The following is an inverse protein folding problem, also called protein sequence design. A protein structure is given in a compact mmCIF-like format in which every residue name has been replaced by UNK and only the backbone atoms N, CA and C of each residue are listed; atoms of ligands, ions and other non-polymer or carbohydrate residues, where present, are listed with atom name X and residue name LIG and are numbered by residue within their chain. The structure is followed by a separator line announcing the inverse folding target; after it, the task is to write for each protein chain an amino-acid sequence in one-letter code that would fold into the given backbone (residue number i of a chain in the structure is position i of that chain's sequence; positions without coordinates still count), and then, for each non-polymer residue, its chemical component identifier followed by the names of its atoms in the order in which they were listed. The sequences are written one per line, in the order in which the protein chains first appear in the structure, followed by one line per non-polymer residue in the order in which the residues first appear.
data_IF_243995147895
#
_entry.id   IF_243995147895
#
_cell.length_a   1.000
_cell.length_b   1.000
_cell.length_c   1.000
_cell.angle_alpha   90.00
_cell.angle_beta   90.00
_cell.angle_gamma   90.00
#
_symmetry.space_group_name_H-M   'P 1'
#
loop_
_entity.id
_entity.type
_entity.pdbx_description
1 polymer ?
#
# COMPACT_ATOMS: atom_id res chain seq x y z
N UNK A 1 -5.45 28.16 6.13
CA UNK A 1 -7.12 27.74 7.50
C UNK A 1 -7.83 28.02 6.83
N UNK A 2 -8.45 29.39 7.29
CA UNK A 2 -9.69 29.72 6.91
C UNK A 2 -10.29 30.35 5.45
N UNK A 3 -9.62 30.21 4.74
CA UNK A 3 -10.04 30.25 3.53
C UNK A 3 -9.74 28.92 2.75
N UNK A 4 -8.80 28.09 3.07
CA UNK A 4 -9.30 26.37 2.97
C UNK A 4 -10.35 26.10 3.40
N UNK A 5 -11.05 26.01 4.88
CA UNK A 5 -12.22 25.64 5.13
C UNK A 5 -13.27 26.18 4.72
N UNK A 6 -13.71 28.06 4.64
CA UNK A 6 -14.21 28.44 3.27
C UNK A 6 -14.18 27.52 1.42
N UNK A 7 -13.35 27.59 1.46
CA UNK A 7 -13.57 27.25 -0.04
C UNK A 7 -13.97 25.65 0.13
N UNK A 8 -13.34 24.52 0.88
CA UNK A 8 -13.94 23.15 0.93
C UNK A 8 -15.25 23.33 0.97
N UNK A 9 -15.93 24.15 1.92
CA UNK A 9 -17.75 24.61 2.08
C UNK A 9 -18.34 25.03 0.99
N UNK A 10 -17.39 25.95 0.15
CA UNK A 10 -18.17 26.29 -1.00
C UNK A 10 -18.29 25.39 -2.09
N UNK A 11 -17.05 24.13 -2.19
CA UNK A 11 -16.96 23.07 -3.20
C UNK A 11 -18.09 22.17 -2.79
N UNK A 12 -18.57 21.80 -1.41
CA UNK A 12 -19.44 20.81 -0.66
C UNK A 12 -20.63 21.47 -1.46
N UNK A 13 -21.29 22.86 -1.11
CA UNK A 13 -22.42 23.38 -1.65
C UNK A 13 -22.55 22.97 -3.30
N UNK A 14 -21.45 23.21 -3.72
CA UNK A 14 -21.04 22.86 -5.45
C UNK A 14 -21.84 21.47 -5.82
N UNK A 15 -21.08 20.94 -5.23
CA UNK A 15 -21.37 19.17 -5.05
C UNK A 15 -22.80 18.69 -4.67
N UNK A 16 -23.42 19.49 -3.89
CA UNK A 16 -25.04 19.46 -3.67
C UNK A 16 -25.83 19.65 -5.09
N UNK A 17 -25.69 20.96 -5.57
CA UNK A 17 -26.38 21.24 -7.22
C UNK A 17 -25.72 20.28 -8.10
N UNK A 18 -24.79 19.88 -7.94
CA UNK A 18 -24.24 19.09 -9.11
C UNK A 18 -24.60 17.23 -9.07
N UNK A 19 -24.61 17.25 -8.08
CA UNK A 19 -24.55 15.48 -7.61
C UNK A 19 -25.90 14.61 -8.40
N UNK A 20 -26.73 15.13 -8.48
CA UNK A 20 -27.43 13.96 -9.84
C UNK A 20 -27.61 14.51 -10.81
N UNK A 21 -26.32 15.24 -11.48
CA UNK A 21 -25.76 15.92 -12.62
C UNK A 21 -25.16 14.62 -13.33
N UNK A 22 -25.10 14.61 -15.22
CA UNK A 22 -23.62 13.95 -15.71
C UNK A 22 -22.88 14.59 -15.75
N UNK A 23 -22.04 14.93 -14.82
CA UNK A 23 -20.68 15.56 -15.18
C UNK A 23 -19.54 14.90 -15.09
N UNK A 24 -18.89 15.98 -16.21
CA UNK A 24 -17.67 14.77 -17.22
C UNK A 24 -16.39 15.16 -16.30
N UNK A 25 -15.78 14.23 -16.57
CA UNK A 25 -13.94 13.87 -16.01
C UNK A 25 -13.37 14.99 -15.55
N UNK A 26 -13.29 16.10 -17.02
CA UNK A 26 -12.59 17.29 -17.25
C UNK A 26 -13.31 18.80 -16.86
N UNK A 27 -15.01 18.49 -16.56
CA UNK A 27 -15.81 19.04 -15.40
C UNK A 27 -15.27 19.34 -14.45
N UNK A 28 -15.42 18.01 -13.86
CA UNK A 28 -14.98 17.50 -12.33
C UNK A 28 -13.79 18.09 -12.16
N UNK A 29 -12.45 17.83 -12.99
CA UNK A 29 -11.67 18.61 -12.77
C UNK A 29 -11.76 20.31 -12.66
N UNK A 30 -12.23 20.32 -13.28
CA UNK A 30 -12.63 22.29 -13.67
C UNK A 30 -13.53 22.42 -12.31
N UNK A 31 -14.38 22.11 -11.87
CA UNK A 31 -15.20 22.81 -11.00
C UNK A 31 -14.76 22.17 -9.56
N UNK A 32 -14.19 20.87 -9.62
CA UNK A 32 -14.24 20.52 -7.76
C UNK A 32 -12.45 20.49 -7.78
N UNK A 33 -11.58 20.40 -8.64
CA UNK A 33 -10.30 19.57 -8.30
C UNK A 33 -8.94 21.00 -8.69
N UNK A 34 -9.76 21.58 -9.53
CA UNK A 34 -8.55 22.92 -9.50
C UNK A 34 -8.85 24.22 -8.83
N UNK A 35 -10.06 24.21 -8.01
CA UNK A 35 -10.31 25.33 -6.96
C UNK A 35 -10.09 24.83 -5.70
N UNK A 36 -9.96 23.85 -5.51
CA UNK A 36 -9.36 22.85 -4.22
C UNK A 36 -7.87 22.77 -4.16
N UNK A 37 -7.09 22.44 -5.47
CA UNK A 37 -5.93 22.94 -5.35
C UNK A 37 -5.42 24.06 -5.27
N UNK A 38 -5.95 25.04 -5.52
CA UNK A 38 -5.85 26.69 -5.61
C UNK A 38 -5.85 27.10 -4.36
N UNK A 39 -6.90 26.28 -3.64
CA UNK A 39 -7.04 26.57 -1.91
C UNK A 39 -5.93 25.87 -1.16
N UNK A 40 -5.06 25.46 -1.21
CA UNK A 40 -3.70 24.91 -0.96
C UNK A 40 -2.41 25.85 -1.58
N UNK A 41 -2.39 26.35 -2.40
CA UNK A 41 -1.71 27.32 -2.57
C UNK A 41 -0.90 26.87 -4.27
N UNK A 42 -1.63 25.77 -4.61
CA UNK A 42 -1.20 25.13 -6.18
C UNK A 42 -2.08 26.38 -6.97
N UNK A 43 -1.56 27.08 -7.76
CA UNK A 43 -2.46 27.38 -9.08
C UNK A 43 -2.34 26.47 -10.16
N UNK A 44 -3.51 26.50 -10.85
CA UNK A 44 -3.53 25.38 -11.95
C UNK A 44 -2.80 25.72 -13.19
N UNK A 45 -2.92 27.32 -13.15
CA UNK A 45 -2.47 28.46 -14.36
C UNK A 45 -1.00 28.29 -14.31
N UNK A 46 -0.21 27.98 -13.41
CA UNK A 46 1.03 28.07 -13.05
C UNK A 46 1.80 26.85 -13.58
N UNK A 47 2.52 26.62 -14.73
CA UNK A 47 2.86 25.16 -15.25
C UNK A 47 4.44 25.46 -14.12
N UNK A 48 4.80 26.05 -13.60
CA UNK A 48 5.90 25.89 -12.33
C UNK A 48 5.27 25.08 -10.69
N UNK A 49 3.85 25.26 -11.01
CA UNK A 49 3.21 24.71 -9.69
C UNK A 49 2.60 23.73 -9.64
N UNK A 50 2.17 23.42 -11.04
CA UNK A 50 1.12 22.26 -11.87
C UNK A 50 1.39 21.65 -13.33
N UNK A 51 1.67 20.95 -13.75
CA UNK A 51 1.37 20.56 -14.76
C UNK A 51 0.28 19.20 -14.99
N UNK A 52 -0.56 19.40 -16.29
CA UNK A 52 -1.54 18.61 -16.59
C UNK A 52 -0.87 17.59 -17.83
N UNK A 53 -1.46 16.35 -17.59
CA UNK A 53 -1.09 15.09 -18.35
C UNK A 53 0.11 14.65 -17.99
N UNK A 54 0.67 14.79 -16.81
CA UNK A 54 2.21 14.99 -16.78
C UNK A 54 2.94 13.54 -17.16
N UNK A 55 3.43 12.72 -17.86
CA UNK A 55 4.76 11.60 -18.07
C UNK A 55 4.60 11.22 -16.47
N UNK A 56 4.06 10.00 -16.65
CA UNK A 56 3.98 9.41 -15.18
C UNK A 56 5.02 7.79 -15.45
N UNK A 57 4.89 6.72 -17.18
CA UNK A 57 5.30 5.96 -17.31
C UNK A 57 6.00 6.68 -18.39
N UNK A 58 7.19 5.77 -18.71
CA UNK A 58 7.87 6.12 -20.00
C UNK A 58 7.42 5.53 -21.69
N UNK A 59 6.14 4.85 -20.81
CA UNK A 59 5.23 4.36 -22.09
C UNK A 59 4.40 5.24 -23.25
N UNK A 60 4.76 5.39 -24.29
CA UNK A 60 4.30 6.59 -25.18
C UNK A 60 2.77 5.98 -25.09
N UNK A 61 2.03 5.73 -24.84
CA UNK A 61 0.32 5.63 -24.48
C UNK A 61 -0.64 6.42 -23.91
N UNK A 62 -1.67 6.47 -24.40
CA UNK A 62 -2.55 7.81 -23.71
C UNK A 62 -2.59 7.42 -22.00
N UNK A 63 -2.75 5.93 -21.88
CA UNK A 63 -2.44 5.44 -20.06
C UNK A 63 -1.31 5.66 -19.41
N UNK A 64 -0.18 6.07 -20.04
CA UNK A 64 0.86 6.75 -19.66
C UNK A 64 1.10 8.12 -18.70
N UNK A 65 -0.18 9.16 -18.49
CA UNK A 65 -0.42 9.96 -18.30
C UNK A 65 -0.93 10.35 -17.10
N UNK A 66 -0.67 10.98 -16.04
CA UNK A 66 -1.33 11.86 -14.87
C UNK A 66 -2.10 12.76 -14.79
N UNK A 67 -3.08 12.91 -14.96
CA UNK A 67 -3.93 14.39 -14.64
C UNK A 67 -3.34 15.65 -14.42
N UNK A 68 -2.72 15.25 -13.26
CA UNK A 68 -2.45 16.66 -12.86
C UNK A 68 -0.69 16.10 -11.79
N UNK A 69 0.03 16.59 -12.08
CA UNK A 69 1.31 16.58 -10.79
C UNK A 69 1.86 17.96 -10.29
N UNK A 70 1.49 18.27 -9.35
CA UNK A 70 1.85 19.09 -8.12
C UNK A 70 3.45 19.30 -8.09
N UNK A 71 3.76 20.39 -8.38
CA UNK A 71 5.27 20.16 -8.17
C UNK A 71 6.17 21.25 -7.62
N UNK A 72 7.15 20.90 -7.19
CA UNK A 72 7.69 22.10 -6.08
C UNK A 72 9.72 21.91 -6.80
N UNK A 73 9.96 23.17 -7.44
CA UNK A 73 11.35 23.10 -7.78
C UNK A 73 10.75 22.13 -9.09
N UNK A 74 10.06 22.50 -10.00
CA UNK A 74 10.73 22.00 -11.04
C UNK A 74 10.53 20.40 -11.45
N UNK A 75 10.04 19.44 -9.91
CA UNK A 75 9.74 18.00 -10.05
C UNK A 75 8.77 17.16 -9.02
N UNK A 76 8.42 16.52 -9.77
CA UNK A 76 6.75 16.05 -9.07
C UNK A 76 7.03 15.83 -8.05
N UNK A 77 5.93 16.46 -6.86
CA UNK A 77 6.02 15.84 -5.59
C UNK A 77 4.84 14.86 -4.88
N UNK A 78 3.24 15.41 -5.83
CA UNK A 78 2.01 15.03 -5.54
C UNK A 78 1.62 14.76 -6.92
N UNK A 79 1.42 13.32 -6.96
CA UNK A 79 0.23 12.59 -8.26
C UNK A 79 -0.93 13.77 -8.16
N UNK A 80 -1.96 13.51 -8.94
CA UNK A 80 -3.70 13.99 -8.55
C UNK A 80 -4.51 13.25 -9.99
N UNK A 81 -4.67 11.95 -9.76
CA UNK A 81 -5.95 11.27 -10.60
C UNK A 81 -7.29 11.69 -10.19
N UNK A 82 -8.09 12.55 -11.35
CA UNK A 82 -9.57 12.66 -11.04
C UNK A 82 -10.49 11.58 -12.09
N UNK A 83 -11.50 11.39 -11.88
CA UNK A 83 -12.73 10.47 -12.38
C UNK A 83 -13.48 11.75 -12.26
N UNK A 84 -14.74 11.09 -12.95
CA UNK A 84 -16.23 11.92 -13.21
C UNK A 84 -16.59 11.92 -11.71
N UNK A 85 -17.95 13.36 -11.37
CA UNK A 85 -18.60 13.21 -10.02
C UNK A 85 -19.05 11.96 -9.96
N UNK A 86 -19.29 11.58 -9.11
CA UNK A 86 -20.00 10.23 -7.98
C UNK A 86 -19.24 9.26 -8.73
N UNK A 87 -18.17 8.82 -9.43
CA UNK A 87 -17.67 7.22 -9.85
C UNK A 87 -16.88 6.83 -8.59
N UNK A 88 -17.22 5.45 -8.44
CA UNK A 88 -16.50 4.87 -7.67
C UNK A 88 -14.82 4.78 -7.38
N UNK A 89 -14.42 5.20 -6.49
CA UNK A 89 -12.61 5.11 -6.60
C UNK A 89 -12.12 4.09 -6.61
N UNK A 90 -12.35 2.57 -5.84
CA UNK A 90 -12.01 1.81 -5.40
C UNK A 90 -11.16 0.98 -6.72
N UNK A 91 -12.12 0.93 -8.13
CA UNK A 91 -11.81 0.41 -9.24
C UNK A 91 -9.76 0.92 -9.43
N UNK A 92 -9.80 2.33 -9.42
CA UNK A 92 -8.48 2.91 -9.84
C UNK A 92 -7.48 3.01 -9.53
N UNK A 93 -7.27 2.39 -8.15
CA UNK A 93 -6.02 1.97 -7.80
C UNK A 93 -5.08 1.67 -8.53
N UNK A 94 -5.23 0.29 -9.62
CA UNK A 94 -4.12 -0.03 -9.92
C UNK A 94 -3.46 1.14 -11.55
N UNK A 95 -4.20 2.21 -11.43
CA UNK A 95 -4.10 3.30 -12.49
C UNK A 95 -2.81 3.85 -11.14
N UNK A 96 -3.37 4.63 -10.16
CA UNK A 96 -2.52 5.09 -9.76
C UNK A 96 -1.48 4.66 -8.98
N UNK A 97 -1.08 3.09 -8.60
CA UNK A 97 0.13 2.26 -8.16
C UNK A 97 0.99 2.68 -9.52
N UNK A 98 0.18 2.70 -10.95
CA UNK A 98 1.22 2.20 -11.63
C UNK A 98 2.43 3.56 -11.79
N UNK A 99 1.68 4.41 -11.57
CA UNK A 99 2.25 6.38 -11.78
C UNK A 99 3.21 6.50 -10.50
N UNK A 100 2.88 5.81 -9.53
CA UNK A 100 3.65 5.95 -8.20
C UNK A 100 4.69 5.05 -8.28
N UNK A 101 5.24 3.70 -8.91
CA UNK A 101 5.67 2.83 -8.62
C UNK A 101 6.85 3.55 -9.66
N UNK A 102 6.83 3.85 -11.17
CA UNK A 102 7.27 4.43 -12.03
C UNK A 102 7.91 5.58 -11.79
N UNK A 103 7.38 6.59 -10.94
CA UNK A 103 8.14 7.98 -10.65
C UNK A 103 8.40 7.80 -9.23
N UNK A 104 9.57 7.83 -9.14
CA UNK A 104 10.55 8.10 -7.75
C UNK A 104 10.87 9.38 -7.05
N UNK A 105 10.52 10.13 -7.84
CA UNK A 105 10.54 11.34 -7.28
C UNK A 105 8.94 12.04 -6.70
N UNK A 106 7.92 11.35 -6.98
CA UNK A 106 6.44 11.63 -6.46
C UNK A 106 6.86 11.23 -4.94
N UNK A 107 6.32 11.56 -3.71
CA UNK A 107 6.10 11.20 -2.09
C UNK A 107 4.51 11.07 -2.23
N UNK A 108 3.68 11.63 -2.25
CA UNK A 108 2.43 11.35 -2.86
C UNK A 108 1.48 10.93 -3.79
N UNK A 109 0.02 10.16 -3.34
CA UNK A 109 -0.35 10.42 -4.42
C UNK A 109 -2.49 10.42 -4.30
N UNK A 110 -3.39 11.53 -4.76
CA UNK A 110 -4.28 12.06 -4.79
C UNK A 110 -5.24 11.58 -5.78
N UNK A 111 -5.96 10.24 -5.47
CA UNK A 111 -7.13 9.83 -6.32
C UNK A 111 -8.46 10.22 -5.47
N UNK A 112 -9.08 11.30 -6.60
CA UNK A 112 -10.23 12.36 -6.26
C UNK A 112 -11.13 11.88 -7.15
N UNK A 113 -12.47 12.48 -7.42
CA UNK A 113 -13.51 12.45 -7.99
C UNK A 113 -14.58 14.07 -7.47
N UNK A 114 -14.06 14.75 -6.87
CA UNK A 114 -14.02 15.72 -6.81
C UNK A 114 -14.89 16.03 -5.14
N UNK A 115 -15.84 14.90 -5.06
CA UNK A 115 -16.36 14.86 -3.31
C UNK A 115 -15.97 13.80 -2.58
N UNK A 116 -14.77 12.95 -2.81
CA UNK A 116 -14.50 11.76 -2.17
C UNK A 116 -12.76 12.01 -2.49
N UNK A 117 -12.37 12.30 -1.70
CA UNK A 117 -10.18 12.73 -1.62
C UNK A 117 -9.57 11.83 -0.84
N UNK A 118 -8.59 11.03 -1.72
CA UNK A 118 -8.06 9.31 -1.05
C UNK A 118 -7.04 10.12 -1.23
N UNK A 119 -5.97 9.66 0.00
CA UNK A 119 -4.12 10.43 -0.10
C UNK A 119 -3.71 9.29 -0.17
N UNK A 120 -2.89 8.95 -0.99
CA UNK A 120 -1.62 7.52 -0.70
C UNK A 120 -0.62 7.95 -0.85
N UNK A 121 0.58 7.53 0.22
CA UNK A 121 1.86 7.28 0.04
C UNK A 121 2.17 5.92 0.22
N UNK A 122 3.51 5.02 0.44
CA UNK A 122 4.50 4.37 0.45
C UNK A 122 4.75 3.76 2.13
N UNK A 123 3.68 4.27 2.86
CA UNK A 123 4.53 4.01 4.22
C UNK A 123 4.85 2.56 4.49
N UNK A 124 4.55 1.55 4.14
CA UNK A 124 4.78 -0.17 4.27
C UNK A 124 6.21 -0.53 3.64
N UNK A 125 6.68 0.22 2.62
CA UNK A 125 7.75 0.26 1.98
C UNK A 125 8.29 1.10 0.95
N UNK A 126 9.55 1.93 0.72
CA UNK A 126 9.82 3.06 0.07
C UNK A 126 9.59 2.65 -1.35
N UNK A 127 8.97 3.38 -2.15
CA UNK A 127 8.70 3.53 -3.51
C UNK A 127 7.96 2.33 -4.20
N UNK A 128 6.62 2.14 -3.15
CA UNK A 128 5.85 1.11 -3.61
C UNK A 128 4.26 1.45 -2.65
N UNK A 129 3.56 2.11 -3.30
CA UNK A 129 2.45 2.69 -2.80
C UNK A 129 1.58 1.67 -2.27
N UNK A 130 0.82 2.23 -0.88
CA UNK A 130 0.29 1.16 -0.14
C UNK A 130 -1.11 0.72 -0.61
N UNK A 131 -1.56 -0.26 -0.62
CA UNK A 131 -3.21 -0.76 -1.33
C UNK A 131 -4.09 0.68 -0.07
N UNK A 132 -4.12 0.89 1.22
CA UNK A 132 -5.01 1.71 1.65
C UNK A 132 -4.49 3.14 1.75
N UNK A 133 -5.29 4.25 1.24
CA UNK A 133 -5.24 5.33 1.49
C UNK A 133 -4.38 5.84 3.35
N UNK A 134 -3.98 6.82 3.49
CA UNK A 134 -3.84 6.67 5.22
C UNK A 134 -4.78 8.15 5.13
N UNK A 135 -5.43 8.79 4.46
CA UNK A 135 -5.99 9.88 4.59
C UNK A 135 -7.17 10.07 3.77
N UNK A 136 -8.26 9.86 3.71
CA UNK A 136 -9.81 10.10 3.08
C UNK A 136 -10.77 10.66 3.47
N UNK A 137 -11.59 11.13 2.28
CA UNK A 137 -12.69 12.30 3.38
C UNK A 137 -13.17 12.08 1.93
N UNK A 138 -14.65 12.89 2.62
CA UNK A 138 -15.80 13.56 1.55
C UNK A 138 -15.64 15.23 2.04
N UNK A 139 -16.45 15.81 0.97
CA UNK A 139 -15.94 17.03 0.93
C UNK A 139 -16.95 18.11 2.07
N UNK A 140 -18.27 17.19 2.70
CA UNK A 140 -18.99 17.07 3.59
C UNK A 140 -18.77 16.56 4.76
N UNK A 141 -18.06 16.29 5.29
CA UNK A 141 -17.23 15.56 6.37
C UNK A 141 -15.86 15.80 6.98
N UNK A 142 -16.01 17.14 5.94
CA UNK A 142 -14.25 17.85 6.55
C UNK A 142 -14.75 18.95 7.77
N UNK A 143 -13.83 18.75 8.82
CA UNK A 143 -13.83 19.16 9.91
C UNK A 143 -12.36 20.36 10.83
N UNK A 144 -12.36 20.98 11.31
CA UNK A 144 -11.32 21.33 11.59
C UNK A 144 -9.93 20.94 11.70
N UNK A 145 -10.61 20.07 12.71
CA UNK A 145 -8.93 18.68 12.31
C UNK A 145 -8.27 18.41 11.12
N UNK A 146 -9.57 17.83 10.48
CA UNK A 146 -9.30 18.03 9.15
C UNK A 146 -7.95 19.08 8.09
N UNK A 147 -9.05 19.74 8.09
CA UNK A 147 -8.85 21.14 7.70
C UNK A 147 -7.08 21.36 8.12
N UNK A 148 -6.31 21.05 9.34
CA UNK A 148 -5.24 21.67 10.07
C UNK A 148 -4.38 20.79 9.06
N UNK A 149 -4.81 19.01 8.88
CA UNK A 149 -4.05 17.92 8.52
C UNK A 149 -4.24 18.03 6.60
N UNK A 150 -4.76 19.24 5.96
CA UNK A 150 -5.09 19.22 4.56
C UNK A 150 -3.99 20.70 4.67
N UNK A 151 -4.16 21.58 4.99
CA UNK A 151 -3.38 22.79 5.23
C UNK A 151 -1.33 22.47 5.40
N UNK A 152 -1.57 21.12 5.59
CA UNK A 152 0.18 21.07 5.61
C UNK A 152 0.44 20.10 4.03
N UNK A 153 -0.63 19.99 3.44
CA UNK A 153 -0.31 19.97 1.67
C UNK A 153 -0.04 21.01 1.01
N UNK A 154 0.01 22.03 1.73
CA UNK A 154 -0.11 23.15 1.06
C UNK A 154 1.20 23.44 0.69
N UNK A 155 1.56 24.27 -0.68
CA UNK A 155 2.55 24.46 -1.69
C UNK A 155 3.83 25.28 -0.94
N UNK A 156 3.26 26.23 0.01
CA UNK A 156 4.25 26.95 0.49
C UNK A 156 5.34 26.37 2.18
N UNK A 157 4.16 24.66 2.51
CA UNK A 157 4.31 24.20 3.49
C UNK A 157 4.75 23.04 3.34
N UNK A 158 5.00 22.21 1.97
CA UNK A 158 5.57 21.37 1.93
C UNK A 158 6.50 20.67 1.86
N UNK A 159 6.40 19.88 3.28
CA UNK A 159 7.75 18.95 3.05
C UNK A 159 7.48 17.66 3.33
N UNK A 160 8.00 17.01 2.50
CA UNK A 160 7.47 15.03 2.18
C UNK A 160 7.98 14.38 3.98
N UNK A 161 8.99 14.73 4.57
CA UNK A 161 9.43 13.93 5.46
C UNK A 161 8.23 14.43 6.58
N UNK A 162 8.32 15.70 7.05
CA UNK A 162 7.01 15.84 8.08
C UNK A 162 5.69 15.51 7.25
N UNK A 163 5.33 15.56 6.60
CA UNK A 163 4.27 15.23 6.11
C UNK A 163 3.79 13.39 6.09
N UNK A 164 4.90 12.54 5.76
CA UNK A 164 5.16 11.25 5.62
C UNK A 164 4.76 10.64 7.25
N UNK A 165 5.78 11.59 7.91
CA UNK A 165 5.72 11.02 9.63
C UNK A 165 4.17 11.05 9.88
N UNK A 166 3.68 12.08 9.63
CA UNK A 166 2.33 12.42 10.00
C UNK A 166 1.28 11.43 9.46
N UNK A 167 1.31 11.07 8.05
CA UNK A 167 0.86 10.12 7.11
C UNK A 167 1.17 8.69 8.11
N UNK A 168 1.75 8.32 8.82
CA UNK A 168 2.27 7.60 9.34
C UNK A 168 1.49 7.14 10.34
N UNK A 169 1.42 8.38 11.38
CA UNK A 169 0.45 8.34 12.49
C UNK A 169 -0.65 8.47 12.51
N UNK A 170 -1.66 9.23 11.32
CA UNK A 170 -2.95 8.57 10.47
C UNK A 170 -3.26 7.44 10.31
N UNK A 171 -2.26 6.84 9.53
CA UNK A 171 -2.53 5.21 9.08
C UNK A 171 -2.72 4.35 10.43
N UNK A 172 -1.80 4.39 11.27
CA UNK A 172 -1.31 3.71 12.61
C UNK A 172 -2.87 3.96 13.53
N UNK A 173 -2.83 4.76 13.98
CA UNK A 173 -4.83 5.58 14.64
C UNK A 173 -5.71 4.88 13.69
N UNK A 174 -5.59 4.62 11.98
CA UNK A 174 -6.84 4.15 11.82
C UNK A 174 -7.27 2.69 11.79
N UNK A 175 -5.40 1.97 11.60
CA UNK A 175 -5.39 0.50 11.82
C UNK A 175 -5.63 -0.03 13.22
N UNK A 176 -5.22 0.97 14.55
CA UNK A 176 -6.45 0.54 15.74
C UNK A 176 -7.52 0.68 16.13
N UNK A 177 -8.21 2.17 15.08
CA UNK A 177 -9.75 1.98 15.56
C UNK A 177 -9.98 1.09 15.02
N UNK A 178 -10.14 1.01 13.42
CA UNK A 178 -10.18 -0.06 12.97
C UNK A 178 -10.48 -1.50 13.43
N UNK A 179 -8.97 -1.97 14.19
CA UNK A 179 -8.96 -3.62 15.08
C UNK A 179 -9.82 -3.48 15.75
N UNK A 180 -10.46 -2.42 16.95
CA UNK A 180 -10.92 -2.11 17.90
C UNK A 180 -12.30 -2.11 17.77
N UNK A 181 -13.01 -2.07 16.80
CA UNK A 181 -14.14 -2.01 16.49
C UNK A 181 -14.66 -2.99 15.78
N UNK A 182 -13.95 -3.61 15.24
CA UNK A 182 -14.29 -4.92 14.86
C UNK A 182 -13.92 -6.24 15.82
N UNK A 183 -13.25 -5.99 16.37
CA UNK A 183 -13.04 -6.59 17.99
C UNK A 183 -14.69 -6.48 19.05
N UNK A 184 -14.92 -5.14 19.27
CA UNK A 184 -16.23 -4.90 19.38
C UNK A 184 -17.91 -5.49 18.85
N UNK A 185 -17.62 -5.52 17.69
CA UNK A 185 -18.96 -6.06 16.88
C UNK A 185 -18.82 -7.65 16.57
N UNK A 186 -17.52 -7.66 16.44
CA UNK A 186 -17.64 -9.23 16.28
C UNK A 186 -15.85 -9.61 16.79
N UNK A 187 -16.43 -10.01 18.00
CA UNK A 187 -15.17 -10.54 18.64
C UNK A 187 -14.15 -11.78 18.62
N UNK A 188 -13.16 -11.80 18.30
CA UNK A 188 -12.91 -12.82 18.16
C UNK A 188 -12.28 -14.03 19.49
N UNK A 189 -12.20 -14.82 19.64
CA UNK A 189 -11.73 -16.15 20.52
C UNK A 189 -11.02 -15.95 21.61
N UNK A 190 -9.68 -15.61 20.68
CA UNK A 190 -8.20 -14.84 21.42
C UNK A 190 -8.59 -13.97 22.58
N UNK A 191 -9.45 -12.54 21.65
CA UNK A 191 -9.75 -11.57 22.41
C UNK A 191 -10.44 -11.80 23.46
N UNK A 192 -11.58 -12.49 23.57
CA UNK A 192 -12.36 -12.70 24.29
C UNK A 192 -11.52 -13.38 25.59
N UNK A 193 -11.10 -14.61 25.23
CA UNK A 193 -9.74 -15.35 25.93
C UNK A 193 -9.13 -14.39 26.76
N UNK A 194 -8.29 -13.14 26.38
CA UNK A 194 -7.55 -12.27 27.02
C UNK A 194 -8.13 -11.29 27.49
N UNK A 195 -9.60 -10.28 27.52
CA UNK A 195 -10.03 -9.79 27.85
C UNK A 195 -10.82 -10.62 28.98
N UNK A 196 -11.46 -11.34 29.30
CA UNK A 196 -12.04 -12.24 30.19
C UNK A 196 -10.72 -12.55 31.41
N UNK A 197 -9.32 -13.19 30.68
CA UNK A 197 -8.39 -13.22 32.12
C UNK A 197 -7.92 -11.98 32.39
N UNK A 198 -8.55 -10.56 32.05
CA UNK A 198 -7.72 -9.22 32.60
C UNK A 198 -8.60 -9.24 33.92
N UNK A 199 -10.04 -9.01 33.29
CA UNK A 199 -10.95 -9.07 34.19
C UNK A 199 -11.83 -9.76 35.29
N UNK A 200 -11.98 -11.30 34.98
CA UNK A 200 -12.50 -12.35 35.80
C UNK A 200 -11.17 -13.32 35.98
N UNK A 201 -10.11 -12.86 35.90
CA UNK A 201 -8.62 -13.87 36.02
C UNK A 201 -9.03 -15.10 36.10
N UNK A 202 -10.15 -15.49 34.66
CA UNK A 202 -10.20 -16.77 33.87
C UNK A 202 -10.27 -16.58 32.92
N UNK A 203 -10.61 -17.68 31.80
CA UNK A 203 -11.19 -18.25 30.80
C UNK A 203 -12.29 -18.65 30.54
N UNK A 204 -12.89 -18.96 31.45
CA UNK A 204 -14.44 -19.75 31.49
C UNK A 204 -15.26 -19.18 30.58
N UNK A 205 -16.43 -20.19 30.23
CA UNK A 205 -17.20 -20.13 28.81
C UNK A 205 -18.13 -18.91 29.24
N UNK A 206 -18.69 -18.78 30.45
CA UNK A 206 -19.99 -17.50 31.13
C UNK A 206 -19.09 -16.63 30.97
N UNK A 207 -17.88 -16.65 31.42
CA UNK A 207 -16.89 -15.02 31.43
C UNK A 207 -16.55 -14.36 30.35
N UNK A 208 -16.42 -15.57 29.64
CA UNK A 208 -16.03 -14.67 28.27
C UNK A 208 -17.75 -14.46 27.34
N UNK A 209 -18.44 -15.32 27.03
CA UNK A 209 -19.99 -15.08 27.26
C UNK A 209 -20.55 -13.32 27.26
N UNK A 210 -20.27 -13.33 28.73
CA UNK A 210 -20.79 -11.73 29.30
C UNK A 210 -19.83 -10.69 28.68
N UNK A 211 -18.97 -10.90 28.42
CA UNK A 211 -17.77 -10.20 27.44
C UNK A 211 -18.14 -10.21 26.29
N UNK A 212 -18.62 -11.02 25.67
CA UNK A 212 -18.85 -10.92 24.24
C UNK A 212 -20.30 -10.23 23.91
N UNK A 213 -21.34 -10.15 25.04
CA UNK A 213 -22.37 -9.26 25.12
C UNK A 213 -22.70 -7.82 25.37
N UNK A 214 -21.56 -7.59 26.23
CA UNK A 214 -21.11 -6.50 26.67
C UNK A 214 -20.18 -5.38 25.83
N UNK A 215 -19.72 -6.37 24.69
CA UNK A 215 -18.70 -5.41 23.41
C UNK A 215 -19.68 -4.31 22.74
N UNK A 216 -20.48 -5.14 22.01
CA UNK A 216 -21.53 -3.91 21.54
C UNK A 216 -22.17 -2.73 22.43
N UNK A 217 -22.14 -2.92 23.29
CA UNK A 217 -22.96 -1.55 24.30
C UNK A 217 -21.64 -0.67 24.50
N UNK A 218 -20.56 -0.90 24.77
CA UNK A 218 -19.77 -0.25 24.74
C UNK A 218 -19.18 0.85 23.61
N UNK A 219 -19.33 -0.06 22.68
CA UNK A 219 -19.35 0.86 20.90
C UNK A 219 -19.93 1.60 20.91
N UNK A 220 -21.29 1.40 21.10
CA UNK A 220 -22.49 2.84 21.29
C UNK A 220 -22.10 4.06 22.10
N UNK A 221 -21.76 3.43 23.38
CA UNK A 221 -21.01 4.98 23.99
C UNK A 221 -19.98 5.57 23.85
N UNK A 222 -18.99 4.89 22.69
CA UNK A 222 -18.31 5.82 21.80
C UNK A 222 -18.81 6.54 21.24
N UNK A 223 -17.76 8.25 21.04
CA UNK A 223 -18.45 9.17 20.10
C UNK A 223 -18.01 8.63 18.81
N UNK A 224 -18.63 9.04 17.62
CA UNK A 224 -18.54 8.16 16.57
C UNK A 224 -17.38 8.83 15.99
N UNK A 225 -16.02 7.72 16.33
CA UNK A 225 -14.97 8.18 15.73
C UNK A 225 -14.86 7.41 14.14
N UNK A 226 -15.31 8.49 13.33
CA UNK A 226 -14.95 7.82 11.81
C UNK A 226 -14.01 7.48 11.34
N UNK A 227 -13.59 5.95 10.95
CA UNK A 227 -12.15 5.56 10.66
C UNK A 227 -12.14 6.03 9.72
N UNK A 228 -11.14 5.83 8.98
CA UNK A 228 -10.75 6.21 7.45
C UNK A 228 -11.55 5.15 6.79
N UNK A 229 -12.35 5.08 5.80
CA UNK A 229 -12.92 4.24 5.38
C UNK A 229 -12.41 2.91 4.82
N UNK A 230 -12.32 1.71 5.76
CA UNK A 230 -11.93 0.42 5.45
C UNK A 230 -12.27 0.11 3.68
N UNK A 231 -11.68 0.35 2.77
CA UNK A 231 -11.94 -0.34 1.49
C UNK A 231 -11.91 -1.91 1.68
N UNK A 232 -13.39 -1.95 2.04
CA UNK A 232 -13.82 -3.73 2.33
C UNK A 232 -13.53 -4.08 0.58
N UNK A 233 -12.99 -4.94 0.14
CA UNK A 233 -12.94 -5.45 -1.18
C UNK A 233 -14.59 -5.81 -1.48
N UNK A 234 -14.99 -4.61 -1.79
CA UNK A 234 -16.78 -5.44 -2.41
C UNK A 234 -16.80 -5.80 -3.30
N UNK A 235 -17.73 -7.33 -2.96
CA UNK A 235 -17.74 -8.54 -4.64
C UNK A 235 -19.14 -7.33 -5.81
N UNK A 236 -18.04 -7.30 -6.60
CA UNK A 236 -18.87 -8.17 -7.73
C UNK A 236 -18.19 -7.56 -8.95
N UNK A 237 -17.28 -8.52 -9.78
CA UNK A 237 -16.72 -8.34 -10.87
C UNK A 237 -15.79 -9.67 -10.90
N UNK A 238 -16.12 -10.41 -11.63
CA UNK A 238 -15.61 -11.87 -11.70
C UNK A 238 -14.08 -11.78 -11.58
N UNK A 239 -13.68 -12.13 -10.48
CA UNK A 239 -12.33 -12.56 -10.46
C UNK A 239 -11.89 -13.54 -9.78
N UNK A 240 -11.71 -15.20 -10.28
CA UNK A 240 -12.21 -15.89 -9.81
C UNK A 240 -10.74 -16.62 -8.20
N UNK A 241 -11.30 -16.83 -7.78
CA UNK A 241 -10.54 -17.28 -6.41
C UNK A 241 -9.11 -18.26 -6.67
N UNK A 242 -8.13 -18.30 -5.93
CA UNK A 242 -6.68 -18.88 -5.80
C UNK A 242 -5.92 -19.32 -7.19
N UNK A 243 -5.14 -18.36 -7.15
CA UNK A 243 -4.22 -17.94 -7.93
C UNK A 243 -2.95 -18.09 -7.48
N UNK A 244 -2.70 -17.20 -6.07
CA UNK A 244 -0.84 -17.71 -6.10
C UNK A 244 -0.60 -18.69 -4.57
N UNK A 245 0.06 -19.50 -5.24
CA UNK A 245 0.54 -20.80 -4.32
C UNK A 245 1.76 -20.27 -3.27
N UNK A 246 1.21 -20.65 -1.57
CA UNK A 246 2.56 -19.98 -0.81
C UNK A 246 3.21 -21.28 -1.17
N UNK A 247 4.80 -20.81 -1.20
CA UNK A 247 6.15 -21.64 -2.01
C UNK A 247 6.01 -22.80 -1.01
N UNK A 248 6.17 -22.89 0.42
CA UNK A 248 6.29 -24.19 0.63
C UNK A 248 5.10 -25.44 0.12
N UNK A 249 4.18 -25.08 -0.69
CA UNK A 249 2.86 -25.87 -0.69
C UNK A 249 3.49 -26.15 -2.62
N UNK A 250 4.36 -25.57 -3.30
CA UNK A 250 5.15 -26.21 -4.43
C UNK A 250 5.85 -27.36 -4.59
N UNK A 251 5.04 -28.33 -4.50
CA UNK A 251 6.12 -29.37 -4.65
C UNK A 251 6.15 -30.19 -5.86
N UNK A 252 6.14 -29.74 -7.36
CA UNK A 252 5.99 -29.89 -8.47
C UNK A 252 6.20 -28.70 -9.28
N UNK A 253 8.08 -29.16 -9.88
CA UNK A 253 8.02 -28.01 -10.83
C UNK A 253 8.23 -28.02 -12.24
N UNK A 254 8.03 -29.01 -12.83
CA UNK A 254 8.26 -29.84 -13.83
C UNK A 254 7.50 -29.00 -14.59
N UNK A 255 7.86 -28.42 -16.16
CA UNK A 255 7.19 -27.71 -17.32
C UNK A 255 6.27 -26.53 -16.72
N UNK A 256 6.55 -25.90 -15.29
CA UNK A 256 5.85 -24.90 -14.56
C UNK A 256 7.11 -23.50 -15.06
N UNK A 257 6.71 -22.38 -15.48
CA UNK A 257 6.35 -21.05 -15.72
C UNK A 257 5.99 -20.49 -14.39
N UNK A 258 6.99 -19.56 -14.23
CA UNK A 258 6.86 -18.36 -13.03
C UNK A 258 5.91 -17.29 -13.87
N UNK A 259 4.97 -16.83 -13.38
CA UNK A 259 4.48 -15.76 -13.68
C UNK A 259 4.49 -14.21 -13.00
N UNK A 260 4.43 -14.36 -12.02
CA UNK A 260 5.47 -13.55 -10.69
C UNK A 260 5.09 -13.82 -9.60
N UNK A 261 6.12 -13.51 -8.52
CA UNK A 261 5.95 -14.28 -6.99
C UNK A 261 5.84 -12.69 -6.18
N UNK A 262 5.11 -12.94 -5.22
CA UNK A 262 5.12 -12.48 -3.36
C UNK A 262 5.43 -12.31 -2.31
N UNK A 263 6.96 -11.47 -2.41
CA UNK A 263 7.95 -11.85 -1.31
C UNK A 263 7.06 -10.16 -0.27
N UNK A 264 7.77 -11.18 0.96
CA UNK A 264 6.78 -9.88 2.00
C UNK A 264 5.80 -9.39 1.58
N UNK A 265 5.02 -9.44 1.17
CA UNK A 265 3.20 -9.08 0.75
C UNK A 265 3.51 -7.86 -0.91
N UNK A 266 5.03 -8.00 -1.00
CA UNK A 266 5.85 -7.20 -2.83
C UNK A 266 5.18 -7.90 -4.04
N UNK A 267 4.48 -7.80 -4.83
CA UNK A 267 4.35 -8.63 -6.12
C UNK A 267 5.63 -8.17 -6.98
N UNK A 268 6.52 -9.01 -7.44
CA UNK A 268 7.81 -8.48 -8.12
C UNK A 268 7.37 -9.34 -9.73
N UNK A 269 7.65 -8.85 -10.82
CA UNK A 269 7.03 -9.38 -11.71
C UNK A 269 8.74 -9.92 -12.53
N UNK A 270 9.65 -11.18 -11.39
CA UNK A 270 10.83 -10.91 -12.49
C UNK A 270 9.96 -12.16 -13.36
N UNK A 271 11.27 -12.79 -14.46
CA UNK A 271 10.32 -13.32 -15.64
C UNK A 271 10.89 -14.83 -15.82
N UNK A 272 11.13 -15.14 -14.41
CA UNK A 272 11.59 -16.92 -14.25
C UNK A 272 11.99 -16.97 -12.47
N UNK A 273 12.32 -18.25 -12.43
CA UNK A 273 13.03 -18.74 -11.55
C UNK A 273 14.21 -18.04 -10.59
N UNK A 274 14.65 -18.03 -11.36
CA UNK A 274 16.50 -17.71 -11.05
C UNK A 274 16.46 -16.29 -10.77
N UNK A 275 15.69 -15.22 -11.16
CA UNK A 275 15.71 -13.90 -10.71
C UNK A 275 14.98 -13.76 -9.30
N UNK A 276 13.80 -14.52 -9.25
CA UNK A 276 12.85 -15.08 -7.78
C UNK A 276 14.08 -15.46 -6.82
N UNK A 277 14.72 -16.55 -7.45
CA UNK A 277 15.43 -17.16 -6.22
C UNK A 277 16.78 -16.15 -5.72
N UNK A 278 17.33 -15.58 -6.38
CA UNK A 278 18.45 -13.77 -6.26
C UNK A 278 17.73 -13.11 -5.43
N UNK A 279 16.90 -12.62 -6.24
CA UNK A 279 16.05 -11.75 -4.74
C UNK A 279 15.29 -12.28 -3.79
N UNK A 280 15.25 -13.13 -3.32
CA UNK A 280 15.00 -13.46 -1.85
C UNK A 280 16.23 -13.59 -1.39
N UNK A 281 17.22 -14.06 -1.86
CA UNK A 281 18.42 -14.79 -1.24
C UNK A 281 19.57 -13.28 -0.91
N UNK A 282 19.17 -12.18 -2.17
CA UNK A 282 19.79 -10.89 -1.61
C UNK A 282 18.62 -9.96 -0.44
N UNK A 283 17.88 -10.03 -0.33
CA UNK A 283 17.42 -9.87 1.03
C UNK A 283 17.36 -10.54 2.33
N UNK A 284 17.81 -11.85 1.99
CA UNK A 284 17.93 -12.80 3.46
C UNK A 284 19.34 -12.37 3.65
N UNK A 285 20.50 -12.04 2.55
CA UNK A 285 21.60 -11.95 3.18
C UNK A 285 22.07 -10.10 3.70
N UNK A 286 21.31 -9.18 3.39
CA UNK A 286 21.01 -7.70 3.83
C UNK A 286 20.34 -8.12 5.80
N UNK A 287 19.76 -9.16 5.99
CA UNK A 287 19.05 -9.40 7.06
C UNK A 287 20.23 -10.17 8.01
N UNK A 288 20.25 -11.16 7.59
CA UNK A 288 22.07 -11.57 8.73
C UNK A 288 22.74 -12.90 7.38
N UNK A 289 23.76 -11.98 6.83
CA UNK A 289 24.72 -13.14 6.17
C UNK A 289 25.88 -14.18 6.56
N UNK A 290 25.26 -13.91 7.80
CA UNK A 290 26.52 -15.51 8.75
C UNK A 290 25.08 -16.20 8.65
N UNK A 291 23.90 -15.89 9.11
CA UNK A 291 22.91 -17.11 9.23
C UNK A 291 22.65 -17.68 7.52
N UNK A 292 23.02 -16.69 6.55
CA UNK A 292 22.97 -17.00 4.87
C UNK A 292 24.13 -18.03 4.77
N UNK A 293 25.12 -17.83 5.36
CA UNK A 293 26.12 -19.18 4.88
C UNK A 293 25.98 -20.15 6.18
N UNK A 294 25.39 -19.94 7.17
CA UNK A 294 25.31 -21.42 7.42
C UNK A 294 24.26 -22.32 7.00
N UNK A 295 23.86 -21.45 6.66
CA UNK A 295 22.24 -22.74 4.86
C UNK A 295 22.65 -23.14 4.38
N UNK A 296 23.92 -22.35 3.65
CA UNK A 296 24.95 -22.74 2.58
C UNK A 296 25.76 -24.10 3.07
N UNK A 297 26.31 -23.61 4.52
CA UNK A 297 27.33 -25.22 5.03
C UNK A 297 26.24 -25.95 5.14
N UNK A 298 25.00 -25.86 5.82
CA UNK A 298 24.39 -27.19 6.22
C UNK A 298 23.70 -28.00 5.00
N UNK A 299 24.13 -27.66 3.73
CA UNK A 299 23.21 -27.45 2.40
C UNK A 299 24.34 -27.98 0.92
N UNK A 300 25.62 -28.52 1.26
CA UNK A 300 26.36 -28.75 0.17
C UNK A 300 26.18 -28.34 -1.52
N UNK A 301 24.79 -28.72 -1.91
CA UNK A 301 24.65 -27.96 -3.00
C UNK A 301 24.39 -26.55 -3.19
N UNK A 302 23.97 -26.12 -2.26
CA UNK A 302 23.96 -24.49 -2.70
C UNK A 302 25.16 -23.77 -1.72
N UNK A 303 25.88 -23.11 -3.05
CA UNK A 303 26.99 -22.45 -2.42
C UNK A 303 26.91 -21.29 -2.78
N UNK A 304 26.92 -20.61 -1.23
CA UNK A 304 27.18 -18.94 -0.96
C UNK A 304 28.68 -18.66 -0.80
N UNK A 305 29.32 -18.12 -1.27
CA UNK A 305 31.02 -17.30 -1.05
C UNK A 305 30.90 -15.92 -0.84
N UNK A 306 31.92 -15.80 -0.03
CA UNK A 306 32.58 -13.92 -0.14
C UNK A 306 33.14 -13.86 -1.78
N UNK A 307 34.42 -14.56 -2.05
CA UNK A 307 34.42 -14.59 -3.26
C UNK A 307 34.25 -15.81 -4.27
N UNK A 308 33.80 -14.62 -5.69
CA UNK A 308 32.98 -15.11 -6.85
C UNK A 308 33.96 -16.27 -7.46
N UNK A 309 35.05 -16.24 -6.94
CA UNK A 309 36.04 -17.41 -7.99
C UNK A 309 35.83 -18.66 -7.41
N UNK A 310 35.42 -18.65 -6.12
CA UNK A 310 34.90 -19.91 -5.32
C UNK A 310 33.58 -20.82 -5.67
N UNK A 311 32.90 -19.88 -6.87
CA UNK A 311 31.85 -20.40 -7.32
C UNK A 311 31.98 -20.71 -8.85
N UNK A 312 32.24 -21.53 -9.48
CA UNK A 312 32.67 -22.19 -10.89
C UNK A 312 31.93 -21.69 -11.76
N UNK A 313 29.62 -22.11 -11.36
CA UNK A 313 29.14 -21.67 -12.25
C UNK A 313 27.88 -20.92 -11.85
N UNK A 314 27.68 -19.69 -12.64
CA UNK A 314 26.46 -19.07 -12.95
C UNK A 314 26.81 -18.06 -11.35
N UNK A 315 28.13 -17.44 -11.23
CA UNK A 315 27.30 -16.70 -9.74
C UNK A 315 26.85 -15.43 -10.07
N UNK A 316 25.97 -15.40 -8.74
CA UNK A 316 25.40 -14.01 -8.76
C UNK A 316 25.33 -13.49 -7.76
N UNK A 317 25.88 -11.82 -7.46
CA UNK A 317 26.15 -11.67 -6.01
C UNK A 317 24.72 -10.99 -5.47
N UNK A 318 24.52 -11.23 -3.97
CA UNK A 318 23.59 -10.80 -3.01
C UNK A 318 24.22 -10.53 -2.04
N UNK A 319 23.23 -8.81 -1.91
CA UNK A 319 24.40 -7.99 -0.47
C UNK A 319 25.36 -7.55 -0.92
N UNK A 320 25.81 -7.00 0.27
CA UNK A 320 26.97 -6.47 0.06
C UNK A 320 28.22 -6.93 -0.70
N UNK A 321 28.49 -8.24 -0.47
CA UNK A 321 29.46 -8.58 -0.10
C UNK A 321 29.54 -10.38 -0.35
N UNK A 322 28.28 -11.43 -0.86
CA UNK A 322 28.04 -12.46 -0.88
C UNK A 322 27.53 -12.72 -2.56
N UNK A 323 28.38 -14.34 -3.10
CA UNK A 323 27.90 -14.38 -4.21
C UNK A 323 27.29 -15.66 -3.85
N UNK A 324 25.91 -16.00 -4.86
CA UNK A 324 24.84 -17.21 -4.40
C UNK A 324 25.42 -17.86 -6.10
N UNK A 325 25.37 -19.35 -6.35
CA UNK A 325 25.54 -19.96 -7.61
C UNK A 325 24.15 -20.22 -7.82
N UNK A 326 23.84 -19.89 -9.06
CA UNK A 326 22.55 -20.17 -9.87
C UNK A 326 22.41 -21.13 -10.66
N UNK A 327 23.45 -22.45 -10.98
CA UNK A 327 23.29 -23.12 -11.47
C UNK A 327 22.18 -24.73 -11.02
N UNK A 328 21.50 -24.34 -10.73
CA UNK A 328 20.13 -25.05 -9.88
C UNK A 328 18.75 -25.72 -10.63
N UNK A 329 18.47 -26.91 -10.87
CA UNK A 329 17.32 -27.13 -11.18
C UNK A 329 16.53 -26.13 -10.58
N UNK A 330 15.00 -26.14 -11.19
CA UNK A 330 14.36 -25.18 -10.15
C UNK A 330 13.85 -25.89 -9.51
N UNK A 331 13.50 -27.24 -8.97
CA UNK A 331 13.16 -27.98 -7.33
C UNK A 331 13.96 -27.64 -6.66
N UNK A 332 15.69 -27.85 -6.90
CA UNK A 332 16.59 -27.44 -5.96
C UNK A 332 16.41 -25.85 -5.50
N UNK A 333 15.96 -25.13 -6.40
CA UNK A 333 15.65 -23.34 -5.84
C UNK A 333 14.90 -23.18 -5.16
N UNK A 334 13.57 -24.17 -5.09
CA UNK A 334 12.46 -24.04 -4.64
C UNK A 334 12.66 -24.32 -2.92
N UNK A 335 13.81 -25.94 -3.11
CA UNK A 335 13.78 -26.49 -1.67
C UNK A 335 14.93 -25.60 -0.92
N UNK A 336 15.69 -25.21 -1.63
CA UNK A 336 16.71 -24.01 -0.82
C UNK A 336 16.44 -22.58 -0.68
N UNK A 337 14.72 -21.80 -1.28
CA UNK A 337 14.67 -21.00 -0.70
C UNK A 337 13.26 -21.46 0.59
N UNK A 338 12.70 -22.74 0.99
CA UNK A 338 12.05 -23.33 1.51
C UNK A 338 13.00 -23.52 2.89
N UNK A 339 14.12 -23.57 3.05
CA UNK A 339 15.17 -24.07 3.75
C UNK A 339 15.68 -22.36 4.79
N UNK A 340 15.72 -21.75 3.39
CA UNK A 340 16.69 -20.31 3.96
C UNK A 340 15.24 -19.43 4.48
N UNK A 341 14.11 -19.48 3.90
CA UNK A 341 13.03 -18.62 4.19
C UNK A 341 12.56 -19.73 5.96
N UNK A 342 12.69 -20.94 6.40
CA UNK A 342 12.37 -21.47 7.72
C UNK A 342 13.20 -21.25 8.50
N UNK A 343 14.90 -21.04 7.97
CA UNK A 343 15.98 -20.54 8.78
C UNK A 343 15.82 -19.04 9.58
N UNK A 344 15.11 -18.37 8.30
CA UNK A 344 14.78 -16.60 9.07
C UNK A 344 13.27 -16.50 9.72
N UNK A 345 12.61 -17.55 10.21
CA UNK A 345 11.16 -17.50 10.89
C UNK A 345 10.17 -16.44 9.56
N UNK A 346 10.52 -16.80 8.37
CA UNK A 346 9.38 -15.97 7.43
C UNK A 346 9.27 -16.87 6.48
N UNK A 347 8.37 -18.01 7.21
CA UNK A 347 7.43 -19.14 6.30
C UNK A 347 6.65 -18.15 5.15
N UNK A 348 5.84 -17.86 5.91
CA UNK A 348 4.90 -17.13 5.18
C UNK A 348 5.04 -15.89 4.27
N UNK A 349 6.19 -15.67 3.91
CA UNK A 349 6.88 -14.25 3.45
C UNK A 349 6.98 -14.40 2.09
N UNK A 350 6.30 -15.59 0.72
CA UNK A 350 7.26 -15.72 -0.29
C UNK A 350 5.84 -16.60 -0.66
N UNK A 351 5.11 -16.06 -1.96
CA UNK A 351 4.01 -16.62 -2.45
C UNK A 351 4.21 -16.77 -4.23
N UNK A 352 3.81 -17.67 -5.00
CA UNK A 352 4.14 -17.70 -6.06
C UNK A 352 2.74 -17.84 -7.05
N UNK A 353 3.20 -17.21 -8.32
CA UNK A 353 2.16 -17.08 -9.44
C UNK A 353 2.19 -17.70 -10.70
N UNK A 354 1.90 -19.35 -11.22
CA UNK A 354 2.58 -20.31 -11.80
C UNK A 354 1.39 -19.92 -13.44
N UNK A 355 2.43 -19.70 -14.37
CA UNK A 355 1.37 -19.57 -15.93
C UNK A 355 0.78 -21.65 -15.98
#
# INVERSE_FOLDING_TARGET
MRELKKKIGELASLFDELQNESVSESDTELYFIHPFLRSLGYDTGNPELVSSQYPAVPEDTKTGKVDLALLQNGSPIIFVECKKLNEPLDHHFHQIKRYFNNCRKVDFVILTNGNEYWFFTDLDFKYLLDKEPFLKFKLKEVDEDLVTQLAQFASQNFDSKILRDQALKISRKGKIISFFKKQFSSPSDEFLKNISKMIFRTTKVDCRNSVKETLPDILLLLPDIKPPPVVKPTPDGKIEPDEEQDIFKVRNTTGTKLDYFRFQNKVIRDKNWTDMFVHVFDHLSQEDPSKLMSVSKDNPGLKIEREKSLIKYYPRKIGSDLFVSTKLPTKEKVQYLQKALSSFDMTDSLWVKLK
#
